data_IF_089890564760
#
_entry.id   IF_089890564760
#
_cell.length_a   1.000
_cell.length_b   1.000
_cell.length_c   1.000
_cell.angle_alpha   90.00
_cell.angle_beta   90.00
_cell.angle_gamma   90.00
#
_symmetry.space_group_name_H-M   'P 1'
#
loop_
_entity.id
_entity.type
_entity.pdbx_description
1 polymer ?
#
# COMPACT_ATOMS: atom_id res chain seq x y z
N UNK A 1 -14.08 -21.78 -13.04
CA UNK A 1 -13.15 -20.45 -13.42
C UNK A 1 -13.88 -19.32 -14.11
N UNK A 2 -14.36 -19.25 -15.02
CA UNK A 2 -15.57 -18.82 -15.42
C UNK A 2 -16.38 -18.22 -14.74
N UNK A 3 -16.98 -18.96 -13.36
CA UNK A 3 -18.32 -17.99 -12.15
C UNK A 3 -17.29 -16.58 -12.08
N UNK A 4 -15.75 -16.46 -11.61
CA UNK A 4 -15.08 -15.60 -10.55
C UNK A 4 -14.57 -14.35 -11.66
N UNK A 5 -14.48 -15.00 -12.71
CA UNK A 5 -14.33 -14.35 -14.03
C UNK A 5 -15.63 -12.69 -13.90
N UNK A 6 -16.81 -13.30 -13.91
CA UNK A 6 -17.92 -13.15 -14.04
C UNK A 6 -18.39 -11.63 -13.04
N UNK A 7 -17.82 -12.39 -11.75
CA UNK A 7 -18.25 -11.76 -10.80
C UNK A 7 -17.32 -10.52 -10.12
N UNK A 8 -15.61 -10.57 -10.49
CA UNK A 8 -14.58 -9.43 -10.56
C UNK A 8 -15.24 -8.41 -11.59
N UNK A 9 -16.02 -8.81 -13.01
CA UNK A 9 -16.37 -7.68 -14.06
C UNK A 9 -17.54 -7.20 -13.65
N UNK A 10 -18.13 -7.69 -13.03
CA UNK A 10 -19.70 -6.85 -12.35
C UNK A 10 -19.09 -5.85 -11.25
N UNK A 11 -18.09 -6.06 -10.64
CA UNK A 11 -18.04 -5.51 -9.57
C UNK A 11 -17.23 -4.50 -9.83
N UNK A 12 -16.52 -4.39 -11.38
CA UNK A 12 -15.58 -3.36 -11.60
C UNK A 12 -16.42 -2.11 -12.47
N UNK A 13 -17.34 -2.65 -12.58
CA UNK A 13 -18.70 -1.86 -13.42
C UNK A 13 -19.30 -1.07 -12.48
N UNK A 14 -19.63 -1.79 -11.43
CA UNK A 14 -20.15 -0.89 -10.46
C UNK A 14 -19.41 0.58 -9.53
N UNK A 15 -18.22 -0.15 -9.61
CA UNK A 15 -16.93 1.30 -9.34
C UNK A 15 -16.69 1.83 -9.98
N UNK A 16 -16.80 1.72 -11.92
CA UNK A 16 -17.15 2.80 -12.32
C UNK A 16 -18.40 4.11 -12.96
N UNK A 17 -19.01 3.32 -12.17
CA UNK A 17 -20.48 4.30 -12.33
C UNK A 17 -20.49 4.73 -11.17
N UNK A 18 -20.03 4.97 -10.39
CA UNK A 18 -20.04 6.01 -9.10
C UNK A 18 -18.92 6.84 -9.53
N UNK A 19 -17.73 6.52 -10.17
CA UNK A 19 -16.35 7.43 -10.36
C UNK A 19 -16.52 8.71 -11.30
N UNK A 20 -18.27 8.62 -12.55
CA UNK A 20 -18.47 9.21 -13.09
C UNK A 20 -18.86 10.85 -12.55
N UNK A 21 -19.04 10.98 -11.25
CA UNK A 21 -19.32 11.77 -10.55
C UNK A 21 -18.56 13.36 -10.04
N UNK A 22 -17.32 12.93 -10.96
CA UNK A 22 -15.73 13.53 -10.17
C UNK A 22 -15.04 14.32 -10.94
N UNK A 23 -15.77 14.62 -12.42
CA UNK A 23 -14.76 15.22 -13.55
C UNK A 23 -14.96 16.39 -13.96
N UNK A 24 -14.99 17.46 -13.13
CA UNK A 24 -15.20 19.25 -13.56
C UNK A 24 -14.03 19.39 -12.61
N UNK A 25 -12.84 19.13 -12.63
CA UNK A 25 -11.38 20.03 -12.16
C UNK A 25 -11.31 20.70 -13.48
N UNK A 26 -11.21 22.02 -13.72
CA UNK A 26 -10.77 22.88 -14.90
C UNK A 26 -9.84 23.10 -14.34
N UNK A 27 -8.94 23.16 -15.55
CA UNK A 27 -7.14 23.62 -15.50
C UNK A 27 -6.62 24.97 -14.84
N UNK A 28 -6.96 24.59 -13.47
CA UNK A 28 -6.63 26.05 -12.28
C UNK A 28 -4.97 26.50 -12.29
N UNK A 29 -4.47 27.19 -13.56
CA UNK A 29 -3.68 28.47 -13.73
C UNK A 29 -2.31 28.06 -12.30
N UNK A 30 -1.18 27.60 -12.76
CA UNK A 30 -0.16 27.96 -12.11
C UNK A 30 -0.21 28.32 -10.79
N UNK A 31 -0.09 28.19 -9.79
CA UNK A 31 -0.08 28.91 -8.40
C UNK A 31 1.01 30.26 -8.64
N UNK A 32 0.86 31.88 -8.65
CA UNK A 32 1.56 32.62 -8.19
C UNK A 32 2.53 32.36 -7.00
N UNK A 33 2.90 31.27 -6.04
CA UNK A 33 3.29 31.23 -4.43
C UNK A 33 4.80 30.83 -4.83
N UNK A 34 5.76 31.42 -4.47
CA UNK A 34 6.56 30.33 -4.05
C UNK A 34 6.50 29.09 -3.49
N UNK A 35 6.13 29.17 -2.25
CA UNK A 35 6.00 28.28 -1.16
C UNK A 35 4.56 27.86 -1.03
N UNK A 36 4.12 26.12 -0.69
CA UNK A 36 3.15 25.70 -0.67
C UNK A 36 2.19 26.11 -1.89
N UNK A 37 2.61 25.83 -2.90
CA UNK A 37 1.76 26.18 -3.90
C UNK A 37 0.32 25.08 -3.66
N UNK A 38 -0.80 25.37 -4.72
CA UNK A 38 -2.19 24.61 -4.61
C UNK A 38 -1.59 23.06 -4.84
N UNK A 39 -1.13 22.54 -5.58
CA UNK A 39 -0.52 21.26 -5.86
C UNK A 39 0.32 20.85 -4.93
N UNK A 40 0.83 21.45 -3.91
CA UNK A 40 1.65 20.65 -2.77
C UNK A 40 1.53 19.57 -2.72
N UNK A 41 0.12 19.26 -2.52
CA UNK A 41 -0.17 17.76 -1.74
C UNK A 41 -0.52 16.84 -3.06
N UNK A 42 0.20 15.66 -3.37
CA UNK A 42 -0.75 14.61 -4.94
C UNK A 42 -0.68 13.58 -3.59
N UNK A 43 -1.38 12.47 -4.19
CA UNK A 43 -0.86 11.15 -4.14
C UNK A 43 -2.33 10.42 -4.80
N UNK A 44 -2.50 9.07 -4.03
CA UNK A 44 -3.50 8.51 -4.17
C UNK A 44 -3.93 7.02 -3.01
N UNK A 45 -5.04 6.92 -2.63
CA UNK A 45 -5.58 5.63 -1.94
C UNK A 45 -5.68 4.50 -2.90
N UNK A 46 -5.30 3.58 -2.23
CA UNK A 46 -5.79 1.90 -3.15
C UNK A 46 -6.42 1.75 -1.54
N UNK A 47 -7.34 0.89 -2.26
CA UNK A 47 -8.13 -0.84 -1.54
C UNK A 47 -8.02 -2.25 -2.26
N UNK A 48 -7.55 -3.02 -2.18
CA UNK A 48 -7.25 -4.41 -2.76
C UNK A 48 -7.99 -5.44 -1.82
N UNK A 49 -8.83 -6.20 -2.63
CA UNK A 49 -8.89 -7.85 -2.40
C UNK A 49 -8.17 -8.69 -3.08
N UNK A 50 -7.68 -9.81 -2.02
CA UNK A 50 -7.25 -11.02 -2.69
C UNK A 50 -8.11 -11.73 -2.52
N UNK A 51 -8.43 -12.30 -3.37
CA UNK A 51 -9.35 -13.75 -4.00
C UNK A 51 -9.07 -14.91 -3.17
N UNK A 52 -9.62 -15.61 -2.39
CA UNK A 52 -9.49 -16.75 -2.07
C UNK A 52 -8.13 -17.49 -2.42
N UNK A 53 -7.37 -18.01 -1.58
CA UNK A 53 -6.21 -18.75 -2.46
C UNK A 53 -4.78 -17.91 -2.87
N UNK A 54 -5.08 -16.61 -2.61
CA UNK A 54 -3.92 -15.29 -3.83
C UNK A 54 -4.32 -14.22 -1.87
N UNK A 55 -3.82 -14.94 -0.76
CA UNK A 55 -4.02 -14.35 0.43
C UNK A 55 -2.65 -13.22 0.31
N UNK A 56 -2.73 -12.13 0.86
CA UNK A 56 -1.40 -11.32 0.99
C UNK A 56 -0.47 -12.17 2.03
N UNK A 57 0.77 -12.36 1.75
CA UNK A 57 1.22 -12.63 3.09
C UNK A 57 2.72 -11.48 3.44
N UNK A 58 2.38 -10.92 4.84
CA UNK A 58 3.34 -10.31 5.41
C UNK A 58 4.84 -10.97 6.06
N UNK A 59 4.81 -12.40 5.94
CA UNK A 59 5.74 -12.78 6.30
C UNK A 59 5.94 -13.61 7.57
N UNK A 60 4.57 -12.89 8.25
CA UNK A 60 4.10 -13.50 10.07
C UNK A 60 3.99 -14.59 10.18
N UNK A 61 3.87 -15.35 9.30
CA UNK A 61 3.39 -16.74 9.31
C UNK A 61 3.84 -17.59 8.70
N UNK A 62 4.79 -18.92 8.87
CA UNK A 62 5.12 -19.90 8.09
C UNK A 62 3.84 -20.35 7.23
N UNK A 63 4.19 -20.48 5.84
CA UNK A 63 2.98 -20.94 5.12
C UNK A 63 2.45 -22.39 5.34
N UNK A 64 3.66 -22.78 6.31
CA UNK A 64 2.64 -24.12 6.97
C UNK A 64 1.61 -24.36 7.99
N UNK A 65 1.22 -22.88 8.70
CA UNK A 65 0.96 -22.25 9.56
C UNK A 65 -0.48 -23.54 10.36
N UNK A 66 -0.86 -23.67 9.17
CA UNK A 66 -1.97 -24.89 9.06
C UNK A 66 -1.42 -26.89 9.71
N UNK A 67 0.01 -26.60 9.73
CA UNK A 67 0.71 -27.94 10.38
C UNK A 67 0.17 -27.96 12.05
N UNK A 68 0.13 -26.75 12.44
CA UNK A 68 0.52 -26.19 13.67
C UNK A 68 -1.38 -26.41 14.35
N UNK A 69 -2.68 -26.78 13.81
CA UNK A 69 -3.51 -26.56 14.89
C UNK A 69 -4.77 -26.45 13.85
N UNK A 70 -4.64 -26.42 12.43
CA UNK A 70 -5.43 -26.43 11.17
C UNK A 70 -6.46 -25.21 11.37
N UNK A 71 -7.61 -25.21 11.29
CA UNK A 71 -8.66 -24.29 11.50
C UNK A 71 -8.36 -23.16 12.67
N UNK A 72 -7.94 -23.99 13.73
CA UNK A 72 -7.31 -23.28 15.27
C UNK A 72 -6.22 -22.92 15.08
N UNK A 73 -5.07 -23.00 14.19
CA UNK A 73 -3.95 -22.67 14.20
C UNK A 73 -3.97 -21.03 15.04
N UNK A 74 -3.12 -20.78 16.02
CA UNK A 74 -2.92 -19.60 16.60
C UNK A 74 -1.78 -18.73 15.64
N UNK A 75 -1.23 -19.06 14.44
CA UNK A 75 -0.57 -18.09 13.28
C UNK A 75 -1.74 -18.04 12.77
N UNK A 76 -2.04 -17.00 12.68
CA UNK A 76 -3.75 -16.03 11.21
C UNK A 76 -2.58 -15.14 10.59
N UNK A 77 -1.89 -14.90 10.08
CA UNK A 77 -1.05 -13.93 9.33
C UNK A 77 -1.73 -13.19 8.04
N UNK A 78 -2.32 -14.63 7.14
CA UNK A 78 -2.56 -13.42 5.51
C UNK A 78 -3.59 -13.28 5.35
N UNK A 79 -3.46 -11.98 4.91
CA UNK A 79 -4.31 -10.92 4.63
C UNK A 79 -5.23 -11.24 3.14
N UNK A 80 -6.48 -10.54 3.63
CA UNK A 80 -7.32 -10.54 2.48
C UNK A 80 -7.52 -9.29 2.34
N UNK A 81 -7.47 -8.15 2.80
CA UNK A 81 -7.88 -7.14 2.51
C UNK A 81 -6.09 -6.16 2.67
N UNK A 82 -6.12 -4.98 1.36
CA UNK A 82 -5.09 -4.14 1.52
C UNK A 82 -5.65 -3.21 1.69
N UNK A 83 -5.23 -1.86 2.99
CA UNK A 83 -5.36 -0.47 2.33
C UNK A 83 -4.38 0.38 2.02
N UNK A 84 -3.61 0.75 1.27
CA UNK A 84 -2.33 1.69 1.14
C UNK A 84 -3.42 2.62 0.40
N UNK A 85 -1.47 3.51 0.78
CA UNK A 85 -1.60 5.31 0.08
C UNK A 85 -0.38 5.73 -0.19
N UNK A 86 -0.75 6.61 -1.00
CA UNK A 86 0.85 7.18 -1.43
C UNK A 86 0.59 9.00 -0.87
N UNK A 87 1.26 9.66 -0.22
CA UNK A 87 1.05 11.23 -0.31
C UNK A 87 2.42 11.80 -0.12
N UNK A 88 3.09 12.50 -1.70
CA UNK A 88 3.96 13.31 -2.04
C UNK A 88 3.26 14.91 -1.49
N UNK A 89 4.56 15.79 -1.07
CA UNK A 89 4.32 17.02 -0.31
C UNK A 89 5.61 17.51 -1.33
N UNK A 90 5.22 18.68 -2.06
CA UNK A 90 6.27 19.75 -3.00
C UNK A 90 5.99 21.09 -2.34
N UNK A 91 6.64 21.43 -1.29
CA UNK A 91 6.80 22.48 -0.63
C UNK A 91 6.96 23.98 -1.61
N UNK A 92 8.18 23.75 -2.50
CA UNK A 92 8.20 24.93 -3.21
C UNK A 92 7.39 24.53 -5.13
N UNK A 93 6.93 25.94 -5.54
CA UNK A 93 6.33 25.93 -6.86
C UNK A 93 7.40 26.46 -7.76
N UNK A 94 8.28 27.39 -7.29
CA UNK A 94 9.25 27.92 -7.91
C UNK A 94 11.03 27.41 -7.54
N UNK A 95 11.50 28.40 -8.55
CA UNK A 95 13.72 28.00 -8.40
C UNK A 95 13.52 26.46 -7.94
N UNK A 96 15.35 26.53 -7.73
CA UNK A 96 15.69 25.27 -8.61
C UNK A 96 15.29 24.44 -7.13
N UNK A 97 14.61 24.84 -6.45
CA UNK A 97 14.21 23.71 -5.03
C UNK A 97 12.49 23.21 -5.56
N UNK A 98 12.31 23.32 -6.59
CA UNK A 98 11.17 22.86 -7.06
C UNK A 98 11.05 21.37 -7.46
N UNK A 99 11.98 21.21 -7.14
CA UNK A 99 12.83 19.72 -7.74
C UNK A 99 12.30 18.79 -6.05
N UNK A 100 12.73 19.07 -5.30
CA UNK A 100 12.20 18.04 -3.93
C UNK A 100 11.02 18.07 -3.61
N UNK A 101 10.74 16.95 -3.00
CA UNK A 101 9.81 15.94 -3.20
C UNK A 101 9.91 15.31 -1.45
N UNK A 102 8.62 15.40 -0.66
CA UNK A 102 8.99 14.42 0.06
C UNK A 102 7.68 13.48 -0.33
N UNK A 103 7.45 12.31 0.68
CA UNK A 103 6.63 11.08 0.64
C UNK A 103 6.12 10.15 1.59
N UNK A 104 5.06 10.00 2.06
CA UNK A 104 4.59 8.76 2.68
C UNK A 104 3.65 7.63 1.76
N UNK A 105 4.09 6.29 2.42
CA UNK A 105 3.53 5.10 2.20
C UNK A 105 2.78 4.40 2.85
N UNK A 106 1.48 4.45 3.56
CA UNK A 106 1.01 3.35 4.59
C UNK A 106 0.72 2.39 3.61
N UNK A 107 0.80 1.10 4.53
CA UNK A 107 0.06 -0.14 3.94
C UNK A 107 -0.57 -0.70 5.07
N UNK A 108 -1.92 -0.94 5.06
CA UNK A 108 -2.36 -1.51 6.86
C UNK A 108 -3.25 -3.06 5.85
N UNK A 109 -2.58 -4.07 6.81
CA UNK A 109 -3.34 -5.57 6.12
C UNK A 109 -4.59 -5.72 7.29
N UNK A 110 -5.37 -6.14 6.65
CA UNK A 110 -6.74 -7.64 7.61
C UNK A 110 -6.87 -8.58 6.92
N UNK A 111 -7.30 -9.26 7.63
CA UNK A 111 -7.47 -10.97 7.86
C UNK A 111 -6.96 -12.05 9.06
N UNK A 112 -7.93 -12.94 8.15
CA UNK A 112 -7.76 -13.86 9.36
C UNK A 112 -7.66 -15.90 8.42
N UNK A 113 -6.56 -15.46 7.73
CA UNK A 113 -6.41 -16.85 6.92
C UNK A 113 -4.99 -17.47 7.28
N UNK A 114 -5.08 -18.49 6.63
CA UNK A 114 -4.02 -19.52 6.80
C UNK A 114 -4.49 -20.33 5.64
N UNK A 115 -2.97 -20.70 4.82
CA UNK A 115 -2.90 -21.40 3.77
C UNK A 115 -3.57 -22.67 4.00
N UNK A 116 -4.10 -23.29 3.03
CA UNK A 116 -4.52 -24.64 2.38
C UNK A 116 -5.97 -24.64 3.73
N UNK A 117 -5.89 -24.12 4.55
CA UNK A 117 -6.42 -24.47 6.12
C UNK A 117 -7.94 -23.69 6.25
N UNK A 118 -7.48 -22.37 6.54
CA UNK A 118 -8.66 -21.39 6.59
C UNK A 118 -8.71 -20.17 6.08
N UNK A 119 -9.83 -20.18 5.16
CA UNK A 119 -10.08 -18.94 4.16
C UNK A 119 -11.15 -18.33 4.80
N UNK A 120 -11.38 -16.88 5.14
CA UNK A 120 -11.83 -15.76 6.14
C UNK A 120 -12.54 -14.76 4.91
N UNK A 121 -13.51 -14.24 5.24
CA UNK A 121 -13.74 -13.05 4.78
C UNK A 121 -13.67 -11.69 5.65
N UNK A 122 -12.69 -11.97 6.60
CA UNK A 122 -12.42 -11.28 8.18
C UNK A 122 -12.01 -9.72 7.94
N UNK A 123 -12.35 -8.52 8.29
CA UNK A 123 -11.36 -7.26 8.08
C UNK A 123 -11.27 -7.59 9.67
N UNK A 124 -10.03 -8.99 10.32
CA UNK A 124 -9.57 -8.00 11.58
C UNK A 124 -8.68 -7.65 11.22
N UNK A 125 -7.44 -6.72 11.88
CA UNK A 125 -6.61 -5.59 11.73
C UNK A 125 -5.12 -6.68 12.30
N UNK A 126 -4.00 -7.07 10.87
CA UNK A 126 -3.23 -7.53 10.65
C UNK A 126 -2.13 -6.54 11.26
N UNK A 127 -2.05 -5.54 10.89
CA UNK A 127 -0.95 -4.63 11.05
C UNK A 127 -0.73 -3.31 9.96
N UNK A 128 0.70 -2.60 10.14
CA UNK A 128 0.59 -1.74 9.17
C UNK A 128 2.24 -2.04 8.70
N UNK A 129 2.24 -1.45 7.21
CA UNK A 129 3.86 -1.12 6.91
C UNK A 129 3.86 0.11 6.92
N UNK A 130 4.51 1.30 7.12
CA UNK A 130 4.38 2.35 6.76
C UNK A 130 6.27 2.54 6.14
N UNK A 131 6.10 3.57 5.10
CA UNK A 131 7.52 4.25 4.72
C UNK A 131 7.23 5.71 4.51
N UNK A 132 8.58 5.83 4.45
CA UNK A 132 8.49 7.86 4.10
C UNK A 132 9.92 8.06 3.38
N UNK A 133 9.76 9.10 2.38
CA UNK A 133 11.25 9.30 1.80
C UNK A 133 11.25 10.85 1.09
N UNK A 134 12.48 10.98 0.54
CA UNK A 134 12.46 12.36 0.12
C UNK A 134 12.96 12.17 -1.34
N UNK A 135 12.90 13.17 -2.31
CA UNK A 135 13.29 12.78 -3.42
C UNK A 135 13.52 14.21 -4.51
N UNK A 136 14.50 14.28 -5.58
CA UNK A 136 14.88 14.91 -6.30
C UNK A 136 14.05 14.48 -8.08
N UNK A 137 13.22 15.16 -8.70
CA UNK A 137 13.01 15.60 -9.97
C UNK A 137 14.57 15.58 -10.80
N UNK A 138 14.57 14.55 -11.38
CA UNK A 138 15.73 14.60 -12.92
C UNK A 138 15.57 15.20 -13.82
N UNK A 139 14.45 15.22 -14.13
CA UNK A 139 13.58 15.27 -15.71
C UNK A 139 13.51 14.21 -16.30
N UNK A 140 12.31 14.70 -17.64
CA UNK A 140 12.11 13.36 -18.28
C UNK A 140 11.08 12.92 -17.92
N UNK A 141 10.67 12.51 -16.64
CA UNK A 141 9.84 11.56 -15.67
C UNK A 141 10.60 10.90 -15.52
N UNK A 142 12.17 11.28 -15.03
CA UNK A 142 12.51 10.27 -13.77
C UNK A 142 13.02 10.99 -12.34
N UNK A 143 13.06 10.77 -11.60
CA UNK A 143 13.66 10.90 -9.90
C UNK A 143 14.40 9.92 -9.04
N UNK A 144 15.06 10.65 -8.88
CA UNK A 144 15.80 9.75 -7.62
C UNK A 144 15.03 10.30 -6.44
N UNK A 145 15.40 8.76 -5.34
CA UNK A 145 14.31 8.92 -3.97
C UNK A 145 15.52 7.97 -3.04
N UNK A 146 15.37 8.51 -2.03
CA UNK A 146 15.56 7.73 -0.86
C UNK A 146 14.05 7.44 0.01
N UNK A 147 14.21 6.26 0.17
CA UNK A 147 13.05 5.69 0.99
C UNK A 147 13.54 4.96 2.43
N UNK A 148 13.26 5.35 3.50
CA UNK A 148 12.73 4.45 4.55
C UNK A 148 11.91 3.72 5.03
N UNK A 149 11.91 2.43 4.99
CA UNK A 149 11.10 1.56 5.42
C UNK A 149 11.31 1.20 6.78
N UNK A 150 10.30 0.99 7.45
CA UNK A 150 9.64 0.86 8.38
C UNK A 150 9.65 -0.33 9.27
N UNK A 151 9.71 -0.84 10.58
CA UNK A 151 9.42 -2.55 10.69
C UNK A 151 7.82 -2.54 10.73
N UNK A 152 7.43 -3.50 10.11
CA UNK A 152 5.89 -4.09 10.31
C UNK A 152 5.13 -3.61 11.75
N UNK A 153 4.68 -3.59 11.96
CA UNK A 153 3.84 -2.93 13.27
C UNK A 153 2.36 -3.76 13.24
N UNK A 154 2.65 -5.10 14.23
CA UNK A 154 1.58 -5.92 13.94
C UNK A 154 0.87 -5.45 15.39
N UNK A 155 -0.98 -6.46 14.55
CA UNK A 155 -1.54 -5.40 15.93
C UNK A 155 -2.39 -6.59 16.64
N UNK A 156 -3.42 -5.91 17.50
CA UNK A 156 -4.23 -6.74 18.54
C UNK A 156 -3.68 -8.55 18.59
N UNK A 157 -4.36 -9.16 18.24
CA UNK A 157 -3.65 -10.62 18.54
C UNK A 157 -2.61 -11.17 18.05
N UNK A 158 -2.30 -10.88 17.16
CA UNK A 158 -0.92 -10.98 16.20
C UNK A 158 0.62 -10.12 16.97
N UNK A 159 0.26 -9.45 17.93
CA UNK A 159 1.43 -8.51 18.62
C UNK A 159 1.64 -9.45 20.03
N UNK A 160 2.06 -10.69 19.71
CA UNK A 160 2.61 -11.19 20.46
C UNK A 160 3.17 -12.84 19.82
N UNK A 161 3.75 -13.60 21.02
CA UNK A 161 4.21 -14.81 19.69
C UNK A 161 2.86 -16.06 19.74
N UNK A 162 3.27 -16.16 18.43
CA UNK A 162 1.95 -16.62 17.59
C UNK A 162 2.71 -18.40 17.32
N UNK A 163 2.95 -19.11 18.63
CA UNK A 163 3.43 -20.45 18.08
C UNK A 163 4.49 -20.65 17.82
N UNK A 164 4.94 -22.08 16.82
CA UNK A 164 6.15 -22.47 16.50
C UNK A 164 5.80 -21.74 14.68
N UNK A 165 4.76 -21.39 14.22
CA UNK A 165 4.96 -20.96 13.11
C UNK A 165 5.00 -19.36 12.80
N UNK A 166 5.51 -18.75 14.10
CA UNK A 166 5.61 -17.57 14.02
C UNK A 166 7.04 -17.35 13.64
N UNK A 167 6.80 -16.26 12.18
CA UNK A 167 8.65 -15.94 11.93
C UNK A 167 8.87 -14.85 12.71
N UNK A 168 8.15 -14.11 13.49
CA UNK A 168 8.48 -12.95 14.53
C UNK A 168 8.97 -11.51 13.45
N UNK A 169 9.22 -10.82 13.63
CA UNK A 169 9.02 -9.30 12.95
C UNK A 169 10.22 -9.52 11.72
N UNK A 170 11.06 -10.27 11.35
CA UNK A 170 11.82 -10.48 10.25
C UNK A 170 11.54 -11.21 8.81
N UNK A 171 10.95 -10.20 8.50
CA UNK A 171 9.85 -10.21 6.83
C UNK A 171 10.19 -9.36 6.07
N UNK A 172 9.75 -9.44 4.60
CA UNK A 172 9.82 -8.89 3.58
C UNK A 172 9.69 -7.00 3.98
N UNK A 173 8.97 -6.71 5.16
CA UNK A 173 8.54 -5.66 5.53
C UNK A 173 9.58 -5.11 6.84
N UNK A 174 10.17 -5.55 6.88
CA UNK A 174 11.83 -5.22 7.99
C UNK A 174 11.99 -3.87 7.70
N UNK A 175 12.90 -3.34 8.28
CA UNK A 175 13.64 -1.81 8.40
C UNK A 175 14.54 -2.29 7.43
N UNK A 176 15.02 -1.33 6.62
CA UNK A 176 15.75 -1.09 5.75
C UNK A 176 15.49 0.14 5.05
N UNK A 177 16.79 0.99 4.33
CA UNK A 177 16.58 2.44 3.32
C UNK A 177 17.05 1.76 1.99
N UNK A 178 16.39 2.53 1.39
CA UNK A 178 16.55 2.16 -0.82
C UNK A 178 17.33 3.81 -0.85
N UNK A 179 18.08 3.68 -1.71
CA UNK A 179 18.33 4.96 -2.45
C UNK A 179 17.58 4.38 -4.17
N UNK A 180 16.76 5.06 -4.83
CA UNK A 180 16.20 4.12 -5.76
C UNK A 180 16.14 5.29 -6.78
N UNK A 181 15.64 4.98 -8.20
CA UNK A 181 15.75 5.78 -9.35
C UNK A 181 13.84 4.80 -10.03
N UNK A 182 13.36 5.91 -10.05
CA UNK A 182 11.68 6.02 -10.70
C UNK A 182 11.49 6.24 -11.94
N UNK A 183 11.16 6.05 -12.40
CA UNK A 183 10.31 6.38 -13.81
C UNK A 183 9.08 6.60 -14.53
N UNK A 184 8.65 7.69 -14.42
CA UNK A 184 7.30 8.39 -15.20
C UNK A 184 6.68 7.96 -16.31
N UNK A 185 6.22 6.64 -16.81
CA UNK A 185 5.61 7.02 -18.69
C UNK A 185 3.96 7.84 -18.38
N UNK A 186 4.08 8.58 -19.43
CA UNK A 186 2.92 9.19 -19.80
C UNK A 186 3.43 10.69 -19.13
N UNK A 187 2.80 11.90 -19.16
CA UNK A 187 2.49 13.40 -18.37
C UNK A 187 1.73 13.07 -17.29
N UNK A 188 2.36 13.54 -16.43
CA UNK A 188 1.68 13.98 -14.98
C UNK A 188 0.96 15.09 -15.46
N UNK A 189 -0.33 15.06 -14.81
CA UNK A 189 -1.05 16.67 -15.40
C UNK A 189 -0.76 17.60 -13.81
N UNK A 190 0.47 18.42 -14.57
CA UNK A 190 0.76 19.34 -13.23
C UNK A 190 -0.02 20.72 -13.26
#
# INVERSE_FOLDING_TARGET
MKKLLLGAVVIFFLFAANLAAQQLLSPETSSNRIVFPKDTFWGYGQFDLAPPHNEIDPNICRADAGSYGGTSAPCTGFARYMMSGYVEMRPFGRGQLRKLFFFGEPRFLFGRNVPQTLYTWSFDAIGAETSWGGGVFLGKGFEMRITQHFLFSRFGSRDQHLGPADLGPNGPWGRYNVVGIRKYFGTRRW
#
